data_IF_609586845772
#
_entry.id   IF_609586845772
#
_cell.length_a   1.000
_cell.length_b   1.000
_cell.length_c   1.000
_cell.angle_alpha   90.00
_cell.angle_beta   90.00
_cell.angle_gamma   90.00
#
_symmetry.space_group_name_H-M   'P 1'
#
loop_
_entity.id
_entity.type
_entity.pdbx_description
1 polymer ?
#
# COMPACT_ATOMS: atom_id res chain seq x y z
N UNK A 1 -33.01 -5.03 21.98
CA UNK A 1 -33.72 -4.55 23.12
C UNK A 1 -33.35 -5.26 24.32
N UNK A 2 -32.97 -4.57 25.35
CA UNK A 2 -32.83 -4.66 26.69
C UNK A 2 -33.46 -4.77 27.71
N UNK A 3 -33.90 -5.89 28.45
CA UNK A 3 -34.83 -6.28 29.28
C UNK A 3 -34.33 -5.24 30.70
N UNK A 4 -35.42 -4.40 30.53
CA UNK A 4 -35.26 -3.03 31.79
C UNK A 4 -35.42 -3.60 33.27
N UNK A 5 -35.97 -4.66 33.50
CA UNK A 5 -35.79 -5.65 34.78
C UNK A 5 -34.95 -6.61 35.47
N UNK A 6 -33.94 -6.74 34.42
CA UNK A 6 -32.43 -7.47 34.61
C UNK A 6 -31.33 -6.63 35.00
N UNK A 7 -31.39 -5.14 34.05
CA UNK A 7 -30.79 -4.08 34.70
C UNK A 7 -31.04 -3.51 35.94
N UNK A 8 -32.42 -3.11 36.45
CA UNK A 8 -32.17 -2.93 38.01
C UNK A 8 -31.86 -4.21 38.48
N UNK A 9 -31.82 -5.37 38.71
CA UNK A 9 -31.52 -6.57 39.33
C UNK A 9 -30.12 -6.74 39.04
N UNK A 10 -29.00 -6.26 37.95
CA UNK A 10 -27.94 -6.44 38.35
C UNK A 10 -27.34 -4.70 37.60
N UNK A 11 -26.99 -4.49 38.51
CA UNK A 11 -26.03 -2.75 38.60
C UNK A 11 -24.96 -3.21 37.62
N UNK A 12 -24.58 -2.38 36.33
CA UNK A 12 -23.58 -2.35 35.54
C UNK A 12 -22.04 -2.66 36.43
N UNK A 13 -21.07 -3.41 36.28
CA UNK A 13 -19.84 -3.76 36.78
C UNK A 13 -19.20 -2.38 36.85
N UNK A 14 -18.65 -2.19 38.03
CA UNK A 14 -17.72 -1.07 37.85
C UNK A 14 -16.45 -1.23 37.25
N UNK A 15 -15.89 -0.25 36.99
CA UNK A 15 -14.22 -0.22 36.04
C UNK A 15 -13.17 -1.29 37.04
N UNK A 16 -13.32 -0.90 38.56
CA UNK A 16 -12.67 -1.61 39.33
C UNK A 16 -13.02 -3.46 39.61
N UNK A 17 -14.60 -3.38 39.14
CA UNK A 17 -14.81 -5.09 39.59
C UNK A 17 -14.39 -5.44 38.63
N UNK A 18 -14.38 -4.71 37.07
CA UNK A 18 -14.34 -5.57 35.80
C UNK A 18 -12.83 -6.05 36.07
N UNK A 19 -11.58 -5.14 36.66
CA UNK A 19 -9.85 -5.15 36.71
C UNK A 19 -10.07 -6.60 37.34
N UNK A 20 -10.73 -6.61 38.29
CA UNK A 20 -10.28 -7.55 39.63
C UNK A 20 -11.02 -9.13 38.67
N UNK A 21 -12.02 -8.89 38.01
CA UNK A 21 -12.51 -10.52 37.06
C UNK A 21 -11.40 -10.77 35.95
N UNK A 22 -10.70 -9.59 35.47
CA UNK A 22 -9.82 -9.23 34.54
C UNK A 22 -8.63 -10.17 35.49
N UNK A 23 -7.99 -9.86 36.49
CA UNK A 23 -6.96 -10.55 37.40
C UNK A 23 -7.15 -11.61 37.95
N UNK A 24 -8.65 -12.03 37.50
CA UNK A 24 -8.73 -13.62 38.14
C UNK A 24 -8.27 -15.09 37.63
N UNK A 25 -8.29 -15.91 37.94
CA UNK A 25 -7.63 -17.14 36.63
C UNK A 25 -8.39 -17.31 35.86
N UNK A 26 -9.90 -16.80 36.09
CA UNK A 26 -11.07 -17.11 34.85
C UNK A 26 -10.58 -16.04 33.83
N UNK A 27 -10.13 -14.73 34.01
CA UNK A 27 -9.67 -13.95 32.91
C UNK A 27 -8.47 -13.73 32.62
N UNK A 28 -7.55 -14.73 33.27
CA UNK A 28 -6.32 -14.75 32.47
C UNK A 28 -6.41 -16.15 31.51
N UNK A 29 -7.10 -17.21 32.38
CA UNK A 29 -7.05 -18.66 31.56
C UNK A 29 -8.08 -18.23 29.77
N UNK A 30 -8.91 -17.15 29.86
CA UNK A 30 -9.67 -16.92 28.75
C UNK A 30 -8.96 -15.87 28.09
N UNK A 31 -8.07 -15.33 28.33
CA UNK A 31 -7.15 -13.89 28.09
C UNK A 31 -7.74 -13.01 27.91
N UNK A 32 -8.82 -12.30 29.16
CA UNK A 32 -9.59 -11.36 28.67
C UNK A 32 -9.22 -10.07 29.09
N UNK A 33 -9.53 -8.99 28.57
CA UNK A 33 -9.01 -7.70 29.23
C UNK A 33 -10.58 -6.38 29.36
N UNK A 34 -10.59 -5.76 30.19
CA UNK A 34 -11.36 -4.58 30.69
C UNK A 34 -11.22 -3.77 29.43
N UNK A 35 -12.52 -3.08 29.12
CA UNK A 35 -12.86 -2.24 28.23
C UNK A 35 -13.46 -0.48 28.92
N UNK A 36 -12.62 0.60 29.42
CA UNK A 36 -13.03 1.69 29.92
C UNK A 36 -14.20 1.96 28.80
N UNK A 37 -14.29 2.30 27.60
CA UNK A 37 -15.77 2.94 27.01
C UNK A 37 -16.64 2.06 27.30
N UNK A 38 -17.00 0.68 26.79
CA UNK A 38 -17.83 -0.09 26.79
C UNK A 38 -18.42 -0.88 27.98
N UNK A 39 -17.59 -1.01 29.14
CA UNK A 39 -17.48 -1.47 30.53
C UNK A 39 -17.76 -2.36 30.15
N UNK A 40 -17.00 -3.97 29.25
CA UNK A 40 -17.37 -5.06 28.74
C UNK A 40 -15.60 -5.83 28.90
N UNK A 41 -15.66 -6.93 29.34
CA UNK A 41 -14.74 -8.11 29.57
C UNK A 41 -14.42 -8.49 27.99
N UNK A 42 -13.40 -8.04 27.21
CA UNK A 42 -13.19 -8.87 26.41
C UNK A 42 -12.23 -9.36 25.71
N UNK A 43 -11.79 -10.55 24.73
CA UNK A 43 -10.66 -11.39 24.10
C UNK A 43 -9.44 -10.45 24.00
N UNK A 44 -8.55 -10.43 24.09
CA UNK A 44 -7.35 -9.78 23.68
C UNK A 44 -6.92 -9.61 22.16
N UNK A 45 -7.65 -10.38 21.21
CA UNK A 45 -8.11 -10.05 19.95
C UNK A 45 -9.03 -9.16 19.46
N UNK A 46 -9.61 -8.21 20.26
CA UNK A 46 -10.16 -7.00 20.64
C UNK A 46 -9.51 -5.81 20.95
N UNK A 47 -8.03 -5.77 21.14
CA UNK A 47 -7.34 -5.13 21.60
C UNK A 47 -6.35 -4.91 20.64
N UNK A 48 -6.01 -3.62 20.52
CA UNK A 48 -4.34 -3.10 19.99
C UNK A 48 -3.24 -3.72 20.75
N UNK A 49 -1.98 -4.42 20.38
CA UNK A 49 -1.35 -4.27 21.04
C UNK A 49 -0.29 -3.38 22.37
N UNK A 50 -0.70 -2.35 22.05
CA UNK A 50 -0.20 -0.81 22.09
C UNK A 50 -1.00 -0.65 23.15
N UNK A 51 -2.30 -1.64 23.68
CA UNK A 51 -3.44 -1.33 24.56
C UNK A 51 -2.87 -2.49 25.90
N UNK A 52 -2.31 -3.53 25.83
CA UNK A 52 -2.06 -4.62 26.60
C UNK A 52 -0.73 -4.59 27.14
N UNK A 53 -0.16 -3.99 26.37
CA UNK A 53 1.38 -4.11 26.28
C UNK A 53 1.83 -2.72 27.62
N UNK A 54 3.01 -2.65 28.08
CA UNK A 54 3.66 -1.68 28.81
C UNK A 54 3.28 -1.64 30.01
N UNK A 55 2.48 0.04 30.31
CA UNK A 55 1.83 0.37 31.67
C UNK A 55 0.69 0.07 31.33
N UNK A 56 0.06 -0.43 30.18
CA UNK A 56 -1.31 -0.60 30.20
C UNK A 56 -1.47 -2.55 30.36
N UNK A 57 -0.46 -3.45 30.67
CA UNK A 57 -0.50 -4.65 31.16
C UNK A 57 -1.85 -4.83 31.81
N UNK A 58 -2.20 -6.28 32.31
CA UNK A 58 -2.76 -6.82 33.59
C UNK A 58 -1.94 -6.54 34.20
N UNK A 59 -2.41 -6.17 35.70
CA UNK A 59 -1.92 -4.98 36.62
C UNK A 59 -0.85 -4.22 36.69
N UNK A 60 -0.98 -3.18 35.53
CA UNK A 60 -0.15 -1.91 35.27
C UNK A 60 -0.79 -0.87 35.96
N UNK A 61 -0.45 0.27 36.09
CA UNK A 61 -1.29 1.31 36.57
C UNK A 61 -2.33 1.83 35.54
N UNK A 62 -2.02 1.67 34.30
CA UNK A 62 -2.53 2.05 33.14
C UNK A 62 -3.86 0.99 32.95
N UNK A 63 -4.01 0.22 33.37
CA UNK A 63 -4.56 -1.00 32.83
C UNK A 63 -6.26 -0.54 32.78
N UNK A 64 -6.62 0.03 33.43
CA UNK A 64 -8.00 0.97 33.53
C UNK A 64 -7.90 1.90 32.38
N UNK A 65 -6.99 2.05 31.81
CA UNK A 65 -7.10 3.21 30.71
C UNK A 65 -6.91 2.65 28.89
N UNK A 66 -7.56 1.12 28.95
CA UNK A 66 -7.46 0.82 27.75
C UNK A 66 -9.31 0.41 27.18
N UNK A 67 -9.30 0.18 26.37
CA UNK A 67 -10.16 0.49 25.66
C UNK A 67 -10.49 -0.73 24.13
N UNK A 68 -11.58 -1.14 23.82
CA UNK A 68 -10.96 -2.04 22.71
C UNK A 68 -11.32 -1.61 21.20
N UNK A 69 -10.66 -2.16 20.48
CA UNK A 69 -10.49 -1.60 18.58
C UNK A 69 -11.91 -0.86 18.26
N UNK A 70 -13.24 -1.80 18.89
CA UNK A 70 -14.33 -1.43 18.38
C UNK A 70 -14.75 0.16 18.78
N UNK A 71 -14.48 -0.05 20.30
CA UNK A 71 -14.86 1.81 20.53
C UNK A 71 -13.99 2.70 20.15
N UNK A 72 -12.42 2.36 19.85
CA UNK A 72 -11.43 2.90 19.51
C UNK A 72 -11.82 3.59 17.68
N UNK A 73 -12.71 2.64 17.19
CA UNK A 73 -13.04 3.14 15.24
C UNK A 73 -14.27 4.02 15.49
N UNK A 74 -14.98 3.60 16.89
CA UNK A 74 -16.30 3.68 16.55
C UNK A 74 -16.45 5.16 18.29
N UNK A 75 -15.46 5.73 18.34
CA UNK A 75 -15.12 6.90 19.45
C UNK A 75 -16.46 7.34 19.37
N UNK A 76 -16.88 7.67 20.85
CA UNK A 76 -18.13 8.36 21.51
C UNK A 76 -17.49 9.64 21.04
N UNK A 77 -18.97 10.26 20.88
CA UNK A 77 -19.17 11.92 20.08
C UNK A 77 -18.06 12.58 21.60
N UNK A 78 -17.22 13.41 21.02
CA UNK A 78 -16.43 14.58 21.73
C UNK A 78 -14.66 13.61 22.19
N UNK A 79 -14.96 12.35 22.02
CA UNK A 79 -13.78 11.74 22.01
C UNK A 79 -13.07 11.10 20.22
N UNK A 80 -11.94 11.30 20.46
CA UNK A 80 -11.08 10.97 18.99
C UNK A 80 -10.17 10.06 19.31
N UNK A 81 -10.07 8.86 18.69
CA UNK A 81 -9.08 7.25 19.31
C UNK A 81 -8.84 7.24 18.05
N UNK A 82 -9.03 6.53 17.40
CA UNK A 82 -8.51 6.23 15.94
C UNK A 82 -8.85 7.00 15.06
N UNK A 83 -8.05 7.40 14.11
CA UNK A 83 -8.68 8.45 12.87
C UNK A 83 -7.96 7.49 11.54
N UNK A 84 -9.01 7.90 10.35
CA UNK A 84 -8.66 7.46 8.96
C UNK A 84 -7.02 7.62 8.81
N UNK A 85 -6.49 6.85 8.32
CA UNK A 85 -5.18 6.26 8.01
C UNK A 85 -4.64 5.56 9.52
N UNK A 86 -4.99 5.66 10.74
CA UNK A 86 -4.68 5.09 11.73
C UNK A 86 -4.34 3.80 11.47
N UNK A 87 -2.77 2.77 11.60
CA UNK A 87 -2.63 2.02 12.02
C UNK A 87 -2.94 1.23 13.55
N UNK A 88 -3.28 -0.05 13.57
CA UNK A 88 -3.63 -0.65 14.35
C UNK A 88 -2.95 -2.54 14.59
N UNK A 89 -2.08 -2.27 15.26
CA UNK A 89 -1.51 -4.06 15.47
C UNK A 89 -2.59 -4.71 16.28
N UNK A 90 -2.86 -6.28 15.93
CA UNK A 90 -3.29 -6.94 17.15
C UNK A 90 -2.80 -8.40 16.82
N UNK A 91 -2.29 -8.85 17.99
CA UNK A 91 -1.98 -9.74 17.44
C UNK A 91 -0.45 -10.49 16.53
N UNK A 92 -0.11 -9.49 16.20
CA UNK A 92 1.40 -9.13 15.24
C UNK A 92 0.98 -8.51 13.86
N UNK A 93 -0.37 -8.94 13.71
CA UNK A 93 -0.95 -8.40 12.30
C UNK A 93 -1.50 -7.40 12.66
N UNK A 94 -1.46 -6.40 11.07
CA UNK A 94 -1.24 -5.42 10.37
C UNK A 94 -2.90 -4.70 9.99
N UNK A 95 -3.51 -3.86 10.98
CA UNK A 95 -5.19 -3.41 10.31
C UNK A 95 -4.80 -1.80 10.04
N UNK A 96 -5.44 -0.80 9.62
CA UNK A 96 -5.68 0.13 8.93
C UNK A 96 -7.18 0.74 8.75
N UNK A 97 -7.66 1.90 9.49
CA UNK A 97 -8.43 2.33 9.58
C UNK A 97 -8.29 2.83 8.26
N UNK A 98 -8.78 2.35 7.04
CA UNK A 98 -8.88 2.58 5.60
C UNK A 98 -8.96 4.38 5.40
N UNK A 99 -7.96 5.27 4.70
CA UNK A 99 -8.11 6.46 4.56
C UNK A 99 -8.89 6.82 3.75
N UNK A 100 -9.31 6.16 2.36
CA UNK A 100 -9.91 6.35 1.12
C UNK A 100 -11.94 5.17 1.43
N UNK A 101 -12.07 4.56 2.01
CA UNK A 101 -13.48 4.19 2.72
C UNK A 101 -13.73 3.60 4.14
N UNK A 102 -13.05 4.35 4.79
CA UNK A 102 -13.10 4.23 6.20
C UNK A 102 -12.83 3.23 6.94
N UNK A 103 -13.17 2.53 6.41
CA UNK A 103 -13.33 0.62 6.88
C UNK A 103 -12.07 0.41 7.54
N UNK A 104 -12.46 -0.29 8.97
CA UNK A 104 -11.17 -1.04 9.43
C UNK A 104 -10.85 -2.01 8.77
N UNK A 105 -9.99 -2.67 8.01
CA UNK A 105 -9.45 -3.64 7.10
C UNK A 105 -7.56 -4.14 7.79
N UNK A 106 -7.45 -4.80 7.23
CA UNK A 106 -6.21 -5.26 6.95
C UNK A 106 -5.26 -4.30 5.94
N UNK A 107 -4.25 -3.87 6.56
CA UNK A 107 -3.61 -2.73 5.95
C UNK A 107 -3.05 -3.05 4.97
N UNK A 108 -2.78 -2.74 3.36
CA UNK A 108 -1.90 -2.94 2.34
C UNK A 108 -0.57 -3.17 2.35
N UNK A 109 0.31 -3.73 2.12
CA UNK A 109 1.56 -3.62 2.65
C UNK A 109 2.54 -3.40 0.65
N UNK A 110 2.98 -2.78 1.08
CA UNK A 110 3.88 -2.36 -0.40
C UNK A 110 5.29 -2.27 -0.04
N UNK A 111 6.32 -2.97 -0.88
CA UNK A 111 8.18 -2.60 -0.53
C UNK A 111 8.40 -2.81 1.01
N UNK A 112 7.37 -3.50 1.77
CA UNK A 112 7.56 -3.52 3.39
C UNK A 112 7.34 -2.71 3.89
N UNK A 113 6.55 -1.46 3.31
CA UNK A 113 6.32 -0.45 4.33
C UNK A 113 4.27 -0.70 4.16
N UNK A 114 3.77 -0.55 5.15
CA UNK A 114 2.29 -0.57 5.34
C UNK A 114 1.70 0.67 5.03
N UNK A 115 0.73 0.88 4.32
CA UNK A 115 -0.13 1.83 3.99
C UNK A 115 -1.14 1.95 4.42
N UNK A 116 -1.31 3.54 4.31
CA UNK A 116 -2.99 4.01 4.94
C UNK A 116 -4.14 3.58 4.58
N UNK A 117 -4.21 2.73 3.69
CA UNK A 117 -5.24 2.02 2.69
C UNK A 117 -5.40 0.64 3.38
N UNK A 118 -6.42 0.36 2.84
CA UNK A 118 -6.52 -1.22 3.27
C UNK A 118 -5.93 -2.02 1.73
N UNK A 119 -5.68 -3.29 1.89
CA UNK A 119 -5.66 -4.04 1.25
C UNK A 119 -6.66 -3.74 -0.16
N UNK A 120 -8.16 -3.82 -0.23
CA UNK A 120 -8.91 -4.13 -0.92
C UNK A 120 -8.95 -2.34 -1.91
N UNK A 121 -8.91 -1.15 -1.30
CA UNK A 121 -9.00 -0.03 -1.83
C UNK A 121 -7.35 0.16 -2.66
N UNK A 122 -6.56 -0.26 -2.03
CA UNK A 122 -5.34 -0.13 -2.70
C UNK A 122 -4.85 -1.00 -3.86
N UNK A 123 -5.85 -2.53 -4.33
CA UNK A 123 -5.85 -3.20 -5.28
C UNK A 123 -6.40 -2.24 -6.60
N UNK A 124 -7.17 -1.83 -5.63
CA UNK A 124 -8.48 -0.86 -6.55
C UNK A 124 -7.61 0.38 -7.21
N UNK A 125 -7.12 1.17 -6.12
CA UNK A 125 -6.40 1.99 -6.80
C UNK A 125 -5.08 1.75 -8.17
N UNK A 126 -4.48 0.60 -7.89
CA UNK A 126 -3.50 0.14 -8.38
C UNK A 126 -3.79 -0.12 -10.01
N UNK A 127 -5.04 -0.64 -9.60
CA UNK A 127 -5.68 -0.93 -11.55
C UNK A 127 -5.83 0.18 -12.68
N UNK A 128 -6.62 0.76 -11.23
CA UNK A 128 -6.53 2.50 -12.18
C UNK A 128 -5.20 3.07 -12.43
N UNK A 129 -4.53 3.06 -11.39
CA UNK A 129 -3.04 3.82 -11.92
C UNK A 129 -2.47 3.17 -13.46
N UNK A 130 -2.91 1.69 -12.74
CA UNK A 130 -1.83 1.06 -14.46
C UNK A 130 -2.72 1.36 -15.43
N UNK A 131 -4.22 1.28 -15.65
CA UNK A 131 -4.81 1.53 -16.87
C UNK A 131 -4.36 2.98 -17.32
N UNK A 132 -4.33 4.11 -16.61
CA UNK A 132 -4.20 5.20 -16.53
C UNK A 132 -2.57 5.28 -17.25
N UNK A 133 -1.40 4.31 -17.37
CA UNK A 133 -0.25 4.26 -17.47
C UNK A 133 -0.55 3.72 -18.91
N UNK A 134 -1.28 2.67 -18.87
CA UNK A 134 -1.82 2.07 -20.70
C UNK A 134 -2.12 2.99 -21.31
N UNK A 135 -2.94 3.74 -20.92
CA UNK A 135 -3.55 4.94 -21.83
C UNK A 135 -2.49 6.04 -22.50
N UNK A 136 -2.10 6.41 -21.16
CA UNK A 136 -0.60 7.58 -21.54
C UNK A 136 0.56 6.79 -22.63
N UNK A 137 0.44 5.68 -22.52
CA UNK A 137 1.65 4.85 -23.28
C UNK A 137 1.30 5.23 -24.56
N UNK A 138 -0.54 4.78 -24.59
CA UNK A 138 -1.07 4.50 -26.19
C UNK A 138 -0.80 6.03 -26.44
N UNK A 139 -1.19 6.80 -25.83
CA UNK A 139 -1.37 8.41 -26.58
C UNK A 139 0.00 8.89 -26.93
N UNK A 140 1.20 8.62 -25.82
CA UNK A 140 2.62 8.86 -26.44
C UNK A 140 3.14 8.19 -27.80
N UNK A 141 2.90 6.96 -27.95
CA UNK A 141 2.72 6.01 -29.16
C UNK A 141 2.00 6.89 -30.43
N UNK A 142 0.80 7.52 -30.27
CA UNK A 142 0.68 7.75 -31.25
C UNK A 142 0.82 9.24 -31.49
N UNK A 143 1.10 10.06 -30.71
CA UNK A 143 2.00 11.32 -30.80
C UNK A 143 3.50 11.31 -31.56
N UNK A 144 4.17 10.54 -30.89
CA UNK A 144 5.32 10.19 -31.72
C UNK A 144 5.24 9.35 -33.68
N UNK A 145 4.13 8.30 -33.65
CA UNK A 145 3.55 8.15 -35.09
C UNK A 145 3.51 9.18 -35.53
N UNK A 146 2.37 10.22 -35.42
CA UNK A 146 2.32 11.43 -36.11
C UNK A 146 3.41 12.41 -36.05
N UNK A 147 3.91 12.56 -35.27
CA UNK A 147 5.24 13.60 -35.82
C UNK A 147 6.48 12.82 -36.51
N UNK A 148 6.19 11.46 -36.55
CA UNK A 148 7.08 10.93 -37.67
C UNK A 148 6.27 11.24 -38.82
N UNK A 149 5.15 10.85 -39.31
CA UNK A 149 4.26 11.02 -40.30
C UNK A 149 4.48 12.44 -40.73
N UNK A 150 3.85 13.18 -40.14
CA UNK A 150 4.68 14.75 -40.33
C UNK A 150 6.10 15.22 -40.93
N UNK A 151 7.27 14.56 -40.56
CA UNK A 151 7.98 14.33 -40.95
C UNK A 151 8.70 13.86 -42.16
N UNK A 152 8.00 11.99 -42.85
CA UNK A 152 8.19 11.87 -44.08
C UNK A 152 7.23 12.72 -44.56
N UNK A 153 6.08 13.69 -44.12
CA UNK A 153 5.11 14.32 -45.52
C UNK A 153 6.11 15.49 -46.07
N UNK A 154 6.45 16.45 -44.62
CA UNK A 154 7.63 17.28 -45.26
C UNK A 154 8.64 16.91 -46.00
N UNK A 155 9.46 15.86 -45.70
CA UNK A 155 10.55 15.04 -46.87
C UNK A 155 9.63 15.11 -48.27
N UNK A 156 8.44 14.34 -47.86
CA UNK A 156 8.33 14.08 -49.62
C UNK A 156 7.97 15.43 -50.51
N UNK A 157 7.70 16.54 -49.32
CA UNK A 157 7.24 18.14 -50.22
C UNK A 157 8.76 18.57 -50.69
N UNK A 158 9.51 18.28 -49.85
CA UNK A 158 10.87 19.43 -50.33
C UNK A 158 11.70 18.63 -51.12
N UNK A 159 11.72 17.13 -51.92
CA UNK A 159 12.43 16.33 -52.19
C UNK A 159 11.75 15.67 -53.58
N UNK A 160 10.04 16.02 -53.70
CA UNK A 160 9.70 15.34 -54.61
C UNK A 160 9.10 13.89 -54.61
N UNK A 161 8.24 13.59 -55.30
CA UNK A 161 7.55 12.17 -55.32
C UNK A 161 8.64 11.41 -56.96
N UNK A 162 9.66 12.11 -57.34
CA UNK A 162 9.64 12.10 -58.62
C UNK A 162 10.93 10.99 -58.87
N UNK A 163 11.13 9.86 -57.26
CA UNK A 163 12.59 9.35 -57.44
C UNK A 163 11.94 8.37 -56.26
N UNK A 164 11.18 7.62 -56.67
CA UNK A 164 10.98 6.14 -56.32
C UNK A 164 9.98 5.65 -56.92
N UNK A 165 10.70 4.80 -58.66
CA UNK A 165 10.39 3.89 -59.12
C UNK A 165 12.07 3.42 -59.95
N UNK A 166 12.54 3.25 -58.72
CA UNK A 166 13.73 2.69 -60.14
C UNK A 166 14.54 1.69 -58.32
N UNK A 167 14.04 0.19 -58.48
CA UNK A 167 13.98 -0.78 -57.92
C UNK A 167 15.45 -1.52 -57.75
N UNK A 168 16.67 -0.67 -58.17
CA UNK A 168 17.50 -1.45 -58.14
C UNK A 168 18.64 -0.44 -56.78
N UNK A 169 18.68 -1.42 -56.16
CA UNK A 169 19.51 -2.11 -54.97
C UNK A 169 20.16 -0.47 -54.41
N UNK A 170 19.52 0.38 -53.75
CA UNK A 170 19.62 1.80 -53.31
C UNK A 170 19.87 0.71 -51.26
N UNK A 171 20.88 -0.28 -51.00
CA UNK A 171 21.04 0.05 -49.41
C UNK A 171 20.53 0.73 -48.60
N UNK A 172 19.78 1.17 -48.15
CA UNK A 172 19.50 2.25 -47.29
C UNK A 172 20.76 2.77 -46.30
N UNK A 173 21.26 4.21 -46.58
CA UNK A 173 22.40 4.49 -45.76
C UNK A 173 22.29 4.75 -44.55
N UNK A 174 23.16 3.84 -43.67
CA UNK A 174 22.65 3.94 -42.46
C UNK A 174 22.99 5.66 -41.91
N UNK A 175 21.79 5.20 -41.27
CA UNK A 175 21.67 7.25 -40.09
C UNK A 175 22.26 7.18 -40.05
N UNK A 176 22.94 8.61 -39.31
CA UNK A 176 24.11 8.76 -38.45
C UNK A 176 24.29 8.06 -37.13
N UNK A 177 22.85 7.87 -36.53
CA UNK A 177 22.42 7.18 -35.11
C UNK A 177 23.04 5.75 -35.31
N UNK A 178 22.82 5.38 -36.58
CA UNK A 178 23.41 3.77 -36.86
C UNK A 178 25.10 3.82 -36.74
N UNK A 179 25.58 4.61 -37.68
CA UNK A 179 27.04 4.28 -37.57
C UNK A 179 27.47 5.10 -36.26
N UNK A 180 27.23 5.56 -35.33
CA UNK A 180 27.53 5.86 -34.23
C UNK A 180 27.06 5.23 -32.99
N UNK A 181 26.59 4.00 -33.26
CA UNK A 181 26.02 2.50 -32.26
C UNK A 181 27.20 1.41 -32.54
N UNK A 182 27.51 1.72 -34.31
CA UNK A 182 28.29 0.48 -34.59
C UNK A 182 29.70 1.15 -34.35
N UNK A 183 29.77 2.09 -34.57
CA UNK A 183 31.43 2.61 -33.98
C UNK A 183 31.49 2.36 -32.61
N UNK A 184 30.37 2.64 -31.41
CA UNK A 184 30.68 2.43 -30.29
C UNK A 184 30.76 0.84 -30.37
N UNK A 185 30.11 0.14 -30.60
CA UNK A 185 29.84 -1.44 -30.93
C UNK A 185 31.38 -1.83 -31.38
N UNK A 186 31.62 -1.41 -32.22
CA UNK A 186 33.15 -2.24 -32.74
C UNK A 186 34.41 -1.23 -31.57
N UNK A 187 34.44 -0.05 -31.01
CA UNK A 187 35.27 -0.10 -30.12
C UNK A 187 34.98 -1.08 -28.92
N UNK A 188 34.14 -1.45 -28.36
CA UNK A 188 33.86 -2.34 -27.23
C UNK A 188 34.80 -3.69 -27.37
N UNK A 189 34.07 -4.04 -28.98
CA UNK A 189 34.85 -5.68 -29.14
C UNK A 189 35.69 -5.29 -29.25
N UNK A 190 36.60 -4.67 -29.95
CA UNK A 190 37.87 -4.33 -30.03
C UNK A 190 38.86 -4.44 -28.69
N UNK A 191 38.41 -4.06 -27.74
CA UNK A 191 38.66 -3.62 -26.43
C UNK A 191 38.23 -5.30 -25.58
N UNK A 192 37.21 -6.06 -25.78
CA UNK A 192 37.49 -7.31 -25.05
C UNK A 192 37.75 -8.26 -25.96
N UNK A 193 38.26 -8.29 -27.17
CA UNK A 193 39.42 -9.60 -27.97
C UNK A 193 40.83 -8.88 -27.72
N UNK A 194 41.30 -7.76 -27.34
CA UNK A 194 42.30 -7.64 -27.00
C UNK A 194 43.20 -9.03 -26.35
N UNK A 195 44.43 -9.51 -26.70
CA UNK A 195 45.41 -10.61 -25.80
C UNK A 195 45.40 -9.65 -24.70
N UNK A 196 45.26 -10.31 -23.70
CA UNK A 196 45.76 -10.14 -22.12
C UNK A 196 47.26 -10.01 -22.28
N UNK A 197 47.71 -8.64 -21.77
CA UNK A 197 49.90 -9.02 -21.51
C UNK A 197 50.26 -10.03 -20.54
N UNK A 198 50.46 -10.96 -21.06
CA UNK A 198 51.00 -11.88 -20.51
C UNK A 198 50.35 -13.34 -20.43
N UNK A 199 50.12 -13.75 -21.69
CA UNK A 199 49.76 -14.89 -21.76
C UNK A 199 50.56 -15.65 -22.73
N UNK A 200 51.63 -16.22 -22.16
CA UNK A 200 52.89 -17.29 -22.46
C UNK A 200 52.74 -18.43 -21.28
#
# INVERSE_FOLDING_TARGET
>A
MVCRHFHALFPPLSLDQMLEVEASPFGEQKDLYTCRDCLRLRPRSKFADNRVKKKRARFAVDAGRRFCVDCGVNARQGTTRYTRGSHIIIQGEQYVICRSCGAFREAAVEGGRNMSECRHCRLFSREIEQRAKEYRARQDRARLRAEQAMRRARSCELWGSEYEDSEDGISSSPTWSEIQMDMIQSEADTYMNSPKPGSE
#
